data_IF_997306584418
#
_entry.id   IF_997306584418
#
_cell.length_a   1.000
_cell.length_b   1.000
_cell.length_c   1.000
_cell.angle_alpha   90.00
_cell.angle_beta   90.00
_cell.angle_gamma   90.00
#
_symmetry.space_group_name_H-M   'P 1'
#
loop_
_entity.id
_entity.type
_entity.pdbx_description
1 polymer ?
#
# COMPACT_ATOMS: atom_id res chain seq x y z
N UNK A 1 18.77 7.70 -11.21
CA UNK A 1 17.79 7.31 -10.72
C UNK A 1 17.71 6.43 -9.25
N UNK A 2 18.46 5.14 -9.48
CA UNK A 2 18.78 4.59 -8.39
C UNK A 2 18.84 5.21 -6.82
N UNK A 3 19.99 6.26 -6.57
CA UNK A 3 20.04 7.27 -5.77
C UNK A 3 18.44 8.16 -5.37
N UNK A 4 17.83 8.06 -6.48
CA UNK A 4 16.76 8.65 -6.36
C UNK A 4 15.50 7.94 -5.54
N UNK A 5 15.17 6.66 -6.00
CA UNK A 5 14.54 5.51 -5.57
C UNK A 5 15.21 5.14 -4.01
N UNK A 6 16.30 5.36 -4.00
CA UNK A 6 17.31 4.78 -2.74
C UNK A 6 16.59 5.81 -1.39
N UNK A 7 16.50 7.15 -1.75
CA UNK A 7 16.31 8.31 -0.56
C UNK A 7 14.74 8.58 -1.11
N UNK A 8 14.33 8.79 -1.83
CA UNK A 8 12.38 8.63 -1.71
C UNK A 8 12.25 7.65 -0.80
N UNK A 9 12.36 6.62 -1.05
CA UNK A 9 11.60 5.14 -0.86
C UNK A 9 12.26 4.58 0.71
N UNK A 10 12.86 5.43 1.90
CA UNK A 10 13.27 5.06 2.78
C UNK A 10 12.11 5.08 3.57
N UNK A 11 12.09 4.16 4.64
CA UNK A 11 10.56 3.47 4.55
C UNK A 11 10.80 4.19 6.22
N UNK A 12 11.84 5.30 6.51
CA UNK A 12 11.87 5.95 8.02
C UNK A 12 10.80 6.39 8.94
N UNK A 13 9.68 6.50 8.25
CA UNK A 13 8.31 6.96 8.87
C UNK A 13 7.35 6.03 8.72
N UNK A 14 7.40 4.66 8.73
CA UNK A 14 6.61 3.51 9.28
C UNK A 14 6.26 3.39 10.35
N UNK A 15 5.99 3.99 11.24
CA UNK A 15 5.53 3.77 12.82
C UNK A 15 4.99 5.00 13.06
N UNK A 16 4.54 5.82 11.54
CA UNK A 16 3.72 7.50 11.96
C UNK A 16 2.47 6.87 12.90
N UNK A 17 1.44 5.62 13.03
CA UNK A 17 0.54 5.23 13.28
C UNK A 17 0.66 5.31 14.94
N UNK A 18 2.19 4.80 15.70
CA UNK A 18 2.29 4.97 16.76
C UNK A 18 3.02 6.37 17.17
N UNK A 19 3.26 6.98 15.98
CA UNK A 19 3.65 8.76 16.15
C UNK A 19 2.32 9.38 16.63
N UNK A 20 1.61 9.27 15.90
CA UNK A 20 0.62 10.30 16.32
C UNK A 20 -0.43 9.32 17.15
N UNK A 21 -0.36 8.43 17.82
CA UNK A 21 -0.58 8.13 19.09
C UNK A 21 -0.12 7.81 20.26
N UNK A 22 1.42 8.53 20.25
CA UNK A 22 1.89 8.89 21.18
C UNK A 22 1.95 10.77 21.48
N UNK A 23 1.50 11.87 20.41
CA UNK A 23 0.98 12.09 19.96
C UNK A 23 -0.44 12.59 20.65
N UNK A 24 -0.93 12.22 20.79
CA UNK A 24 -2.55 12.10 21.66
C UNK A 24 -3.57 12.03 20.73
N UNK A 25 -3.28 11.60 19.53
CA UNK A 25 -4.46 11.22 18.57
C UNK A 25 -4.84 9.24 19.20
N UNK A 26 -6.64 9.45 19.57
CA UNK A 26 -6.88 8.32 19.07
C UNK A 26 -7.10 7.39 18.05
N UNK A 27 -6.68 5.53 18.04
CA UNK A 27 -6.95 5.25 17.12
C UNK A 27 -7.71 5.39 15.81
N UNK A 28 -9.32 6.22 16.39
CA UNK A 28 -10.32 6.03 15.69
C UNK A 28 -9.60 7.23 14.88
N UNK A 29 -9.16 8.81 15.46
CA UNK A 29 -8.96 9.80 14.78
C UNK A 29 -7.55 9.35 13.44
N UNK A 30 -6.79 8.23 13.96
CA UNK A 30 -5.53 8.19 12.95
C UNK A 30 -6.27 7.17 11.96
N UNK A 31 -7.43 6.78 12.15
CA UNK A 31 -7.92 5.93 10.99
C UNK A 31 -8.78 6.99 10.20
N UNK A 32 -9.05 8.33 10.86
CA UNK A 32 -9.98 9.12 9.86
C UNK A 32 -8.86 10.14 9.39
N UNK A 33 -7.41 9.97 9.82
CA UNK A 33 -6.26 10.64 9.10
C UNK A 33 -5.78 9.61 7.73
N UNK A 34 -5.86 8.57 8.16
CA UNK A 34 -5.99 7.51 6.91
C UNK A 34 -6.83 7.86 5.70
N UNK A 35 -8.48 7.96 6.57
CA UNK A 35 -9.22 8.27 5.33
C UNK A 35 -9.10 9.23 4.56
N UNK A 36 -8.53 10.64 5.01
CA UNK A 36 -8.44 11.73 4.42
C UNK A 36 -7.13 11.57 3.19
N UNK A 37 -6.03 10.78 3.95
CA UNK A 37 -5.35 10.46 3.01
C UNK A 37 -5.54 9.72 1.83
N UNK A 38 -6.61 8.86 1.81
CA UNK A 38 -6.74 7.64 0.71
C UNK A 38 -7.76 8.84 0.15
N UNK A 39 -8.65 9.78 0.43
CA UNK A 39 -9.51 10.32 -0.26
C UNK A 39 -9.05 11.16 -1.18
N UNK A 40 -7.75 12.19 -0.37
CA UNK A 40 -7.25 12.94 -1.16
C UNK A 40 -6.44 12.52 -2.32
N UNK A 41 -5.98 11.53 -2.01
CA UNK A 41 -5.16 10.46 -3.20
C UNK A 41 -6.29 10.20 -3.82
N UNK A 42 -7.35 9.72 -4.01
CA UNK A 42 -8.06 9.02 -5.39
C UNK A 42 -8.80 10.29 -5.52
N UNK A 43 -8.96 11.47 -5.11
CA UNK A 43 -9.33 13.02 -5.59
C UNK A 43 -8.32 13.54 -6.91
N UNK A 44 -7.49 13.14 -6.55
CA UNK A 44 -6.08 13.73 -7.19
C UNK A 44 -5.51 12.69 -8.34
N UNK A 45 -5.57 12.11 -7.81
CA UNK A 45 -5.29 11.07 -8.72
C UNK A 45 -5.18 11.51 -10.36
N UNK A 46 -6.10 12.01 -10.77
CA UNK A 46 -6.82 12.55 -12.21
C UNK A 46 -6.22 13.83 -12.45
N UNK A 47 -6.32 14.88 -11.73
CA UNK A 47 -5.78 16.17 -11.92
C UNK A 47 -4.07 15.78 -11.54
N UNK A 48 -3.61 15.31 -10.90
CA UNK A 48 -2.32 14.97 -10.84
C UNK A 48 -1.52 14.37 -12.07
N UNK A 49 -1.99 13.34 -12.59
CA UNK A 49 -1.99 12.46 -13.77
C UNK A 49 -1.70 14.33 -14.60
N UNK A 50 -2.77 14.70 -14.75
CA UNK A 50 -3.01 15.76 -16.16
C UNK A 50 -2.03 16.53 -16.43
N UNK A 51 -1.32 17.32 -14.72
CA UNK A 51 -0.32 18.11 -14.63
C UNK A 51 0.94 17.54 -14.34
N UNK A 52 1.09 15.97 -14.53
CA UNK A 52 2.29 15.10 -15.13
C UNK A 52 2.18 15.45 -16.50
N UNK A 53 1.36 15.02 -17.28
CA UNK A 53 1.17 15.18 -19.09
C UNK A 53 1.52 16.24 -19.59
N UNK A 54 1.28 17.37 -19.07
CA UNK A 54 1.35 19.08 -18.46
C UNK A 54 2.62 19.76 -18.44
N UNK A 55 3.43 18.86 -17.50
CA UNK A 55 4.56 19.65 -17.34
C UNK A 55 5.59 18.39 -17.32
N UNK A 56 7.20 18.39 -17.31
CA UNK A 56 8.10 17.98 -17.11
C UNK A 56 7.98 16.70 -16.22
N UNK A 57 8.55 15.31 -16.41
CA UNK A 57 8.84 14.54 -15.28
C UNK A 57 9.26 14.99 -13.79
N UNK A 58 10.35 15.97 -13.87
CA UNK A 58 11.21 16.56 -13.03
C UNK A 58 10.74 17.42 -12.60
N UNK A 59 9.89 18.04 -12.97
CA UNK A 59 8.51 19.26 -11.95
C UNK A 59 7.70 18.14 -10.89
N UNK A 60 7.49 17.21 -11.35
CA UNK A 60 6.34 16.32 -10.81
C UNK A 60 7.22 15.89 -9.68
N UNK A 61 8.66 15.29 -9.82
CA UNK A 61 8.78 15.13 -8.86
C UNK A 61 9.08 15.65 -7.70
N UNK A 62 9.95 17.32 -8.14
CA UNK A 62 9.62 17.66 -7.51
C UNK A 62 8.80 18.50 -6.47
N UNK A 63 7.50 18.16 -7.39
CA UNK A 63 6.29 18.79 -6.43
C UNK A 63 6.30 17.28 -5.52
N UNK A 64 6.07 16.69 -5.73
CA UNK A 64 6.39 15.42 -5.35
C UNK A 64 7.02 15.16 -3.78
N UNK A 65 8.37 15.47 -3.92
CA UNK A 65 9.27 15.95 -2.50
C UNK A 65 9.02 17.19 -2.14
N UNK A 66 8.51 18.26 -2.24
CA UNK A 66 8.39 19.74 -2.03
C UNK A 66 7.07 19.25 -0.81
N UNK A 67 5.30 18.63 -1.54
CA UNK A 67 4.93 18.25 -1.00
C UNK A 67 5.44 17.29 0.18
N UNK A 68 6.19 16.04 -0.28
CA UNK A 68 6.40 15.08 1.10
C UNK A 68 7.26 15.91 2.52
N UNK A 69 7.75 17.27 2.59
CA UNK A 69 8.63 18.28 3.37
C UNK A 69 8.11 18.83 3.77
N UNK A 70 6.55 19.41 3.22
CA UNK A 70 5.65 20.17 3.78
C UNK A 70 4.78 19.24 4.80
N UNK A 71 4.16 18.10 4.02
CA UNK A 71 3.55 17.12 4.92
C UNK A 71 4.49 16.73 6.31
N UNK A 72 5.66 16.45 5.79
CA UNK A 72 6.51 16.15 7.53
C UNK A 72 6.54 17.32 8.18
N UNK A 73 6.90 18.09 7.81
CA UNK A 73 6.87 19.80 9.07
C UNK A 73 5.84 19.54 9.67
N UNK A 74 4.15 19.31 9.00
CA UNK A 74 3.55 19.69 9.65
C UNK A 74 3.10 18.43 10.43
N UNK A 75 3.66 17.50 10.44
CA UNK A 75 3.29 16.06 10.97
C UNK A 75 4.23 16.55 12.73
N UNK A 76 5.28 17.20 12.15
CA UNK A 76 6.27 17.93 13.21
C UNK A 76 5.57 18.81 14.31
N UNK A 77 4.86 19.99 13.16
CA UNK A 77 3.84 20.85 13.87
C UNK A 77 2.46 20.89 14.43
N UNK A 78 2.41 19.46 14.32
CA UNK A 78 1.41 18.85 14.90
C UNK A 78 0.44 18.90 16.61
N UNK A 79 1.43 18.88 17.07
CA UNK A 79 1.59 18.41 18.76
C UNK A 79 -0.02 18.43 19.31
N UNK A 80 -0.34 17.16 18.55
CA UNK A 80 -1.96 16.78 19.06
C UNK A 80 -2.87 17.41 18.26
N UNK A 81 -2.69 18.52 17.50
CA UNK A 81 -4.00 18.83 16.76
C UNK A 81 -4.48 18.38 15.69
N UNK A 82 -5.72 17.17 15.89
CA UNK A 82 -6.37 16.77 14.36
C UNK A 82 -5.94 17.57 13.19
N UNK A 83 -6.48 18.77 12.79
CA UNK A 83 -6.89 19.79 11.42
C UNK A 83 -5.51 19.89 10.88
N UNK A 84 -4.23 19.77 11.50
CA UNK A 84 -2.84 19.58 11.03
C UNK A 84 -2.35 18.67 10.82
N UNK A 85 -3.05 17.21 11.03
CA UNK A 85 -2.30 16.85 11.01
C UNK A 85 -3.36 15.97 9.79
N UNK A 86 -4.42 16.24 9.76
CA UNK A 86 -5.32 16.10 8.69
C UNK A 86 -4.78 16.90 7.34
N UNK A 87 -4.45 17.87 7.62
CA UNK A 87 -3.96 18.81 6.10
C UNK A 87 -2.24 18.09 6.32
N UNK A 88 -1.19 17.62 7.05
CA UNK A 88 -0.32 16.92 6.40
C UNK A 88 -0.65 15.58 5.85
N UNK A 89 -1.74 14.84 5.97
CA UNK A 89 -2.12 13.53 5.56
C UNK A 89 -2.84 13.65 4.43
N UNK A 90 -3.23 14.84 3.96
CA UNK A 90 -3.50 15.17 2.52
C UNK A 90 -2.45 15.98 1.90
N UNK A 91 -1.56 16.39 2.48
CA UNK A 91 -0.37 17.03 1.46
C UNK A 91 0.44 16.00 1.04
N UNK A 92 0.53 14.39 1.98
CA UNK A 92 1.05 13.33 1.81
C UNK A 92 0.40 12.68 0.83
N UNK A 93 -0.83 12.58 0.80
CA UNK A 93 -1.63 11.86 -0.36
C UNK A 93 -1.13 12.72 -1.62
N UNK A 94 -0.85 14.28 -2.44
CA UNK A 94 -0.64 14.43 -3.35
C UNK A 94 0.87 14.44 -3.68
N UNK A 95 1.83 14.72 -2.13
CA UNK A 95 3.19 14.02 -2.79
C UNK A 95 3.47 12.69 -3.36
N UNK A 96 2.61 11.72 -2.86
CA UNK A 96 2.54 10.11 -3.46
C UNK A 96 1.78 10.47 -4.70
N UNK A 97 0.74 10.89 -4.92
CA UNK A 97 0.51 11.18 -6.41
C UNK A 97 1.02 12.12 -7.60
N UNK A 98 2.03 12.79 -7.50
CA UNK A 98 2.88 13.28 -8.05
C UNK A 98 3.91 12.41 -8.39
N UNK A 99 4.11 11.68 -7.41
CA UNK A 99 5.44 10.36 -7.91
C UNK A 99 5.35 9.38 -8.39
N UNK A 100 3.50 9.18 -8.49
CA UNK A 100 2.89 7.78 -9.08
C UNK A 100 3.13 8.06 -10.49
N UNK A 101 3.60 6.65 -11.16
CA UNK A 101 3.62 6.87 -12.38
C UNK A 101 4.73 7.91 -13.20
N UNK A 102 4.90 8.94 -12.49
CA UNK A 102 6.08 9.67 -13.27
C UNK A 102 7.39 9.14 -12.94
N UNK A 103 8.15 8.34 -12.17
CA UNK A 103 9.12 7.77 -11.98
C UNK A 103 9.44 7.14 -13.18
N UNK A 104 8.39 5.74 -13.19
CA UNK A 104 8.06 4.92 -14.04
C UNK A 104 8.41 5.59 -15.27
N UNK A 105 7.04 6.49 -16.13
CA UNK A 105 7.33 6.55 -17.20
C UNK A 105 8.55 7.27 -17.99
N UNK A 106 9.30 8.53 -16.49
CA UNK A 106 10.92 9.06 -16.98
C UNK A 106 11.44 7.63 -17.15
N UNK A 107 11.38 6.61 -16.62
CA UNK A 107 12.42 5.51 -16.72
C UNK A 107 12.36 4.78 -17.73
N UNK A 108 10.88 4.34 -18.22
CA UNK A 108 10.67 3.99 -19.70
C UNK A 108 11.38 5.19 -20.88
N UNK A 109 10.83 6.13 -21.38
CA UNK A 109 11.17 7.18 -22.02
C UNK A 109 12.85 7.19 -22.12
N UNK A 110 13.56 7.28 -20.71
CA UNK A 110 15.48 7.50 -20.76
C UNK A 110 15.49 6.47 -21.71
N UNK A 111 15.45 5.01 -21.14
CA UNK A 111 15.28 3.63 -21.38
C UNK A 111 15.25 3.80 -22.99
N UNK A 112 14.08 4.20 -23.32
CA UNK A 112 14.03 4.43 -25.16
C UNK A 112 15.24 5.05 -26.12
N UNK A 113 15.32 6.36 -24.87
CA UNK A 113 16.42 7.77 -25.53
C UNK A 113 17.65 7.15 -25.65
N UNK A 114 18.26 5.89 -24.71
CA UNK A 114 19.16 5.65 -24.83
C UNK A 114 19.31 3.80 -25.59
N UNK A 115 18.05 3.75 -26.52
CA UNK A 115 18.12 2.39 -27.12
C UNK A 115 18.14 0.92 -26.36
N UNK A 116 18.04 1.10 -25.12
CA UNK A 116 17.39 -0.03 -24.05
C UNK A 116 16.40 -0.50 -23.70
N UNK A 117 15.57 -0.09 -24.52
CA UNK A 117 13.88 -0.28 -24.57
C UNK A 117 14.03 -1.62 -24.25
N UNK A 118 14.08 -2.57 -24.81
CA UNK A 118 14.37 -4.51 -24.57
C UNK A 118 14.71 -4.71 -23.33
N UNK A 119 15.65 -3.49 -22.29
CA UNK A 119 15.92 -3.81 -21.10
C UNK A 119 15.44 -3.71 -20.14
N UNK A 120 13.95 -2.70 -20.21
CA UNK A 120 13.88 -1.93 -19.54
C UNK A 120 12.85 -2.58 -18.34
N UNK A 121 12.40 -3.85 -18.65
CA UNK A 121 11.62 -4.96 -17.54
C UNK A 121 13.08 -5.13 -16.70
N UNK A 122 14.64 -5.59 -16.91
CA UNK A 122 15.47 -5.68 -16.26
C UNK A 122 15.75 -4.40 -15.48
N UNK A 123 15.67 -2.93 -15.24
CA UNK A 123 16.03 -1.92 -15.17
C UNK A 123 14.48 -1.33 -14.23
N UNK A 124 13.53 -1.63 -14.75
CA UNK A 124 12.33 -1.74 -13.81
C UNK A 124 12.18 -2.60 -12.12
N UNK A 125 12.64 -3.58 -12.72
CA UNK A 125 12.14 -4.83 -11.78
C UNK A 125 13.69 -4.31 -10.68
N UNK A 126 15.31 -4.06 -11.20
CA UNK A 126 16.36 -3.43 -10.13
C UNK A 126 15.45 -2.32 -9.51
N UNK A 127 15.32 -1.46 -10.21
CA UNK A 127 14.58 -0.39 -9.49
C UNK A 127 13.59 -0.17 -8.43
N UNK A 128 12.59 -1.11 -8.36
CA UNK A 128 11.74 -1.84 -7.82
C UNK A 128 12.48 -2.30 -6.25
N UNK A 129 13.76 -3.09 -6.66
CA UNK A 129 14.72 -4.10 -5.85
C UNK A 129 14.94 -2.89 -4.72
N UNK A 130 15.25 -1.85 -5.50
CA UNK A 130 16.34 -0.65 -4.54
C UNK A 130 14.78 -0.30 -3.71
N UNK A 131 13.73 0.48 -4.55
CA UNK A 131 12.88 0.67 -2.96
C UNK A 131 12.28 0.22 -2.18
N UNK A 132 12.27 -1.25 -2.39
CA UNK A 132 11.79 -2.93 -1.65
C UNK A 132 12.79 -2.77 -0.42
N UNK A 133 14.02 -2.66 -1.01
CA UNK A 133 14.97 -2.91 0.18
C UNK A 133 15.50 -1.55 1.14
N UNK A 134 15.29 -0.36 0.64
CA UNK A 134 15.21 0.79 1.33
C UNK A 134 14.25 0.73 2.31
N UNK A 135 12.76 1.06 1.73
CA UNK A 135 11.39 0.82 2.49
C UNK A 135 11.78 -0.19 3.65
N UNK A 136 12.21 -1.58 3.66
CA UNK A 136 12.63 -2.27 4.60
C UNK A 136 13.55 -1.87 5.30
N UNK A 137 14.37 -1.29 4.95
CA UNK A 137 15.65 -0.56 5.63
C UNK A 137 15.79 0.77 6.58
N UNK A 138 14.47 0.95 6.08
CA UNK A 138 14.19 2.58 7.21
C UNK A 138 13.22 2.22 7.82
N UNK A 139 12.27 0.88 7.44
CA UNK A 139 11.56 0.16 8.64
C UNK A 139 12.20 0.03 9.83
N UNK A 140 13.32 -0.71 9.77
CA UNK A 140 14.17 -1.36 10.80
C UNK A 140 14.72 -0.11 11.35
N UNK A 141 15.64 0.71 10.58
CA UNK A 141 16.17 1.53 11.36
C UNK A 141 14.75 2.59 11.94
N UNK A 142 13.66 2.60 11.49
CA UNK A 142 13.15 3.11 12.32
C UNK A 142 12.73 2.84 13.70
N UNK A 143 12.46 1.36 13.72
CA UNK A 143 12.81 1.14 15.54
C UNK A 143 13.36 1.08 16.26
N UNK A 144 14.79 1.75 16.06
CA UNK A 144 15.25 2.41 16.71
C UNK A 144 14.75 3.87 17.33
N UNK A 145 13.73 4.62 17.11
CA UNK A 145 13.34 5.71 17.18
C UNK A 145 12.07 5.47 18.19
N UNK A 146 11.43 4.36 18.50
CA UNK A 146 10.20 4.23 19.06
C UNK A 146 9.82 4.46 19.79
N UNK A 147 11.01 4.80 21.43
CA UNK A 147 10.56 5.44 22.44
C UNK A 147 11.05 6.70 22.57
N UNK A 148 10.19 7.31 22.01
CA UNK A 148 9.84 9.36 22.24
C UNK A 148 10.39 9.55 21.51
N UNK A 149 11.32 8.90 20.29
CA UNK A 149 12.26 9.81 19.12
C UNK A 149 11.62 9.69 17.83
N UNK A 150 10.84 9.44 17.39
CA UNK A 150 9.82 9.15 16.55
C UNK A 150 9.93 10.81 15.81
N UNK A 151 9.78 11.56 16.14
CA UNK A 151 9.65 13.16 15.40
C UNK A 151 10.98 13.33 14.77
N UNK A 152 12.27 12.51 15.22
CA UNK A 152 13.47 12.34 14.45
C UNK A 152 13.30 12.27 13.10
N UNK A 153 12.82 10.36 12.99
CA UNK A 153 11.97 10.34 11.61
C UNK A 153 11.41 10.80 10.78
N UNK A 154 10.73 11.95 11.11
CA UNK A 154 10.69 12.78 9.93
C UNK A 154 11.89 14.36 9.57
N UNK A 155 12.24 15.05 10.52
CA UNK A 155 13.37 15.05 10.11
C UNK A 155 14.14 14.57 8.88
N UNK A 156 14.48 12.99 9.17
CA UNK A 156 15.28 12.40 8.36
C UNK A 156 14.44 12.48 7.21
N UNK A 157 13.20 12.27 6.96
CA UNK A 157 12.19 12.36 5.42
C UNK A 157 12.82 13.46 5.16
N UNK A 158 13.17 14.75 6.02
CA UNK A 158 12.92 15.95 5.11
C UNK A 158 14.51 16.05 4.33
N UNK A 159 15.59 15.63 5.33
CA UNK A 159 17.04 15.88 4.93
C UNK A 159 17.19 14.80 3.65
N UNK A 160 16.34 13.58 3.44
CA UNK A 160 16.20 12.51 2.44
C UNK A 160 15.65 13.26 1.74
N UNK A 161 14.38 13.67 1.34
CA UNK A 161 13.86 14.44 0.31
C UNK A 161 14.53 15.98 -0.24
N UNK A 162 15.23 16.60 0.79
CA UNK A 162 16.27 17.37 0.17
C UNK A 162 17.64 16.56 -0.58
N UNK A 163 17.99 15.66 -0.33
CA UNK A 163 18.98 14.73 -1.56
C UNK A 163 18.05 14.26 -2.46
N UNK A 164 17.25 14.10 -2.36
CA UNK A 164 16.22 13.81 -3.74
C UNK A 164 16.27 14.69 -4.67
N UNK A 165 16.03 16.14 -4.00
CA UNK A 165 15.71 17.00 -4.77
C UNK A 165 16.81 17.54 -5.66
N UNK A 166 18.23 17.27 -5.02
CA UNK A 166 19.11 17.49 -5.74
C UNK A 166 20.03 16.44 -6.43
N UNK A 167 19.33 15.16 -6.55
CA UNK A 167 19.74 14.25 -7.08
C UNK A 167 18.91 14.11 -8.05
N UNK A 168 17.28 14.80 -8.37
CA UNK A 168 16.19 14.76 -9.39
C UNK A 168 17.08 16.44 -10.35
N UNK A 169 18.08 17.14 -9.62
CA UNK A 169 18.30 18.16 -10.22
C UNK A 169 19.41 17.73 -11.45
N UNK A 170 20.62 17.29 -10.91
CA UNK A 170 21.54 16.37 -11.57
C UNK A 170 20.78 14.98 -13.04
N UNK A 171 19.60 14.54 -12.54
CA UNK A 171 18.92 13.82 -13.86
C UNK A 171 18.83 14.82 -15.08
N UNK A 172 18.96 14.36 -16.25
CA UNK A 172 18.63 14.56 -17.49
C UNK A 172 16.81 14.33 -17.68
N UNK A 173 16.51 15.51 -18.47
CA UNK A 173 15.24 14.98 -18.76
C UNK A 173 15.22 14.24 -19.69
N UNK A 174 14.70 13.20 -20.40
CA UNK A 174 14.36 12.69 -21.65
C UNK A 174 13.73 13.54 -22.71
N UNK A 175 14.65 13.34 -23.78
CA UNK A 175 14.11 14.69 -24.74
C UNK A 175 12.65 13.85 -26.42
N UNK A 176 12.54 12.41 -25.87
CA UNK A 176 11.79 11.84 -26.53
C UNK A 176 9.93 11.65 -25.34
N UNK A 177 9.49 12.80 -25.62
CA UNK A 177 7.85 12.31 -25.22
C UNK A 177 7.52 11.98 -26.38
N UNK A 178 7.27 10.44 -26.12
CA UNK A 178 6.56 9.37 -26.59
C UNK A 178 5.38 9.75 -26.62
N UNK A 179 4.45 9.67 -27.82
CA UNK A 179 3.01 10.51 -28.09
C UNK A 179 2.48 9.69 -26.75
N UNK A 180 1.90 10.59 -25.74
CA UNK A 180 0.97 9.94 -24.83
C UNK A 180 -0.49 9.58 -25.43
N UNK A 181 -0.76 8.52 -24.98
CA UNK A 181 -2.26 8.51 -25.06
C UNK A 181 -2.46 9.71 -24.46
N UNK A 182 -3.77 9.54 -25.34
CA UNK A 182 -4.93 10.10 -24.86
C UNK A 182 -5.40 10.40 -23.35
N UNK A 183 -5.36 10.91 -22.35
CA UNK A 183 -5.59 10.87 -21.74
C UNK A 183 -6.99 10.42 -21.03
N UNK A 184 -6.97 9.41 -20.35
CA UNK A 184 -8.23 8.44 -20.05
C UNK A 184 -8.97 9.45 -19.03
N UNK A 185 -10.04 10.14 -19.67
CA UNK A 185 -10.62 10.96 -18.82
C UNK A 185 -11.76 10.50 -17.70
N UNK A 186 -12.17 10.62 -16.40
CA UNK A 186 -12.74 10.60 -15.60
C UNK A 186 -14.26 9.67 -16.57
N UNK A 187 -14.56 10.25 -17.06
CA UNK A 187 -16.01 10.04 -18.20
C UNK A 187 -15.65 8.54 -18.75
N UNK A 188 -14.98 8.73 -19.42
CA UNK A 188 -14.16 7.57 -19.97
C UNK A 188 -14.57 6.55 -19.08
N UNK A 189 -13.26 6.83 -17.85
CA UNK A 189 -13.31 5.49 -16.52
C UNK A 189 -14.24 5.29 -16.41
N UNK A 190 -15.44 5.80 -15.75
CA UNK A 190 -16.44 5.28 -15.58
C UNK A 190 -17.28 4.63 -16.32
N UNK A 191 -17.57 5.26 -17.91
CA UNK A 191 -18.24 4.58 -18.87
C UNK A 191 -17.70 2.77 -19.42
N UNK A 192 -15.79 2.87 -19.19
CA UNK A 192 -15.38 1.97 -19.59
C UNK A 192 -15.46 0.67 -18.25
N UNK A 193 -16.03 1.02 -17.37
CA UNK A 193 -16.40 0.24 -15.98
C UNK A 193 -17.65 -0.05 -16.02
N UNK A 194 -18.27 0.83 -16.40
CA UNK A 194 -19.65 0.43 -16.33
C UNK A 194 -20.50 -0.58 -17.71
N UNK A 195 -20.05 -0.46 -18.68
CA UNK A 195 -19.52 -1.82 -19.77
C UNK A 195 -18.94 -2.77 -19.56
N UNK A 196 -17.59 -2.65 -18.58
CA UNK A 196 -17.58 -4.07 -17.97
C UNK A 196 -18.46 -4.85 -16.99
N UNK A 197 -18.56 -3.94 -16.51
CA UNK A 197 -19.82 -4.58 -14.81
C UNK A 197 -20.49 -5.03 -15.60
N UNK A 198 -21.10 -4.45 -16.36
CA UNK A 198 -22.47 -5.29 -17.22
C UNK A 198 -22.06 -6.10 -18.11
N UNK A 199 -21.02 -6.54 -18.79
CA UNK A 199 -20.49 -7.65 -19.58
C UNK A 199 -19.78 -8.54 -18.32
N UNK A 200 -19.11 -7.99 -17.24
CA UNK A 200 -18.60 -9.28 -16.30
C UNK A 200 -18.96 -8.58 -14.88
N UNK A 201 -20.11 -8.98 -14.41
CA UNK A 201 -20.07 -8.79 -12.82
C UNK A 201 -19.41 -9.63 -11.72
N UNK A 202 -18.88 -10.58 -12.59
CA UNK A 202 -18.55 -11.85 -11.67
C UNK A 202 -17.13 -11.41 -11.30
N UNK A 203 -16.43 -10.89 -12.11
CA UNK A 203 -14.74 -10.45 -12.18
C UNK A 203 -15.01 -9.09 -11.11
N UNK A 204 -15.93 -7.83 -11.43
CA UNK A 204 -16.05 -6.73 -10.94
C UNK A 204 -16.38 -7.54 -8.99
N UNK A 205 -17.62 -8.10 -9.12
CA UNK A 205 -17.82 -8.91 -7.57
C UNK A 205 -16.79 -9.35 -6.91
N UNK A 206 -15.71 -9.69 -7.70
CA UNK A 206 -14.24 -10.72 -7.53
C UNK A 206 -13.61 -9.51 -6.87
N UNK A 207 -13.28 -8.76 -7.76
CA UNK A 207 -12.25 -7.16 -7.62
C UNK A 207 -12.68 -6.62 -5.95
N UNK A 208 -14.39 -6.39 -5.68
CA UNK A 208 -14.46 -6.02 -4.75
C UNK A 208 -14.35 -6.82 -2.93
N UNK A 209 -14.29 -7.79 -3.25
CA UNK A 209 -14.98 -9.01 -2.26
C UNK A 209 -13.28 -8.90 -2.03
N UNK A 210 -12.00 -9.26 -2.93
CA UNK A 210 -10.46 -9.37 -3.02
C UNK A 210 -10.14 -8.11 -1.76
N UNK A 211 -10.32 -7.15 -2.45
CA UNK A 211 -10.30 -5.77 -1.52
C UNK A 211 -10.86 -5.15 -0.40
N UNK A 212 -11.82 -5.63 0.21
CA UNK A 212 -12.62 -6.02 0.99
C UNK A 212 -11.35 -6.78 2.06
N UNK A 213 -11.10 -8.26 1.43
CA UNK A 213 -10.81 -9.65 2.67
C UNK A 213 -9.33 -8.79 2.40
N UNK A 214 -8.35 -8.23 1.47
CA UNK A 214 -7.41 -7.58 1.68
C UNK A 214 -7.21 -6.75 2.57
N UNK A 215 -7.82 -5.51 2.94
CA UNK A 215 -7.81 -4.92 3.53
C UNK A 215 -8.03 -5.09 4.97
N UNK A 216 -8.74 -5.86 5.24
CA UNK A 216 -8.74 -6.79 6.38
C UNK A 216 -7.75 -7.97 7.22
N UNK A 217 -7.40 -8.42 5.92
CA UNK A 217 -5.91 -9.46 6.59
C UNK A 217 -4.83 -8.34 6.38
N UNK A 218 -4.43 -7.13 6.08
CA UNK A 218 -3.53 -6.14 6.31
C UNK A 218 -3.72 -5.08 7.90
N UNK A 219 -5.02 -5.28 8.77
CA UNK A 219 -5.37 -4.54 9.68
C UNK A 219 -4.25 -4.50 10.93
N UNK A 220 -3.86 -5.44 11.46
CA UNK A 220 -3.13 -6.29 12.22
C UNK A 220 -1.84 -5.65 11.94
N UNK A 221 -1.05 -5.39 10.42
CA UNK A 221 -0.24 -4.90 10.27
C UNK A 221 0.72 -3.62 10.57
N UNK A 222 -0.98 -2.47 10.71
CA UNK A 222 -0.89 -1.41 11.23
C UNK A 222 -1.28 -0.90 12.18
N UNK A 223 -2.06 -1.78 13.23
CA UNK A 223 -2.77 -1.66 14.60
C UNK A 223 -1.61 -2.32 15.92
N UNK A 224 -0.73 -3.45 15.53
CA UNK A 224 -0.05 -4.08 16.10
C UNK A 224 1.40 -3.21 16.88
N UNK A 225 1.73 -2.18 16.41
CA UNK A 225 2.76 -1.28 16.96
C UNK A 225 2.72 -0.58 18.51
N UNK A 226 1.45 -0.14 18.39
CA UNK A 226 0.91 -0.08 19.51
C UNK A 226 0.43 -0.64 20.77
N UNK A 227 0.74 -2.01 20.73
CA UNK A 227 0.85 -3.65 21.48
C UNK A 227 2.10 -3.67 22.40
N UNK A 228 3.08 -3.26 21.51
CA UNK A 228 4.87 -3.81 21.96
C UNK A 228 5.21 -2.28 22.68
N UNK A 229 4.96 -2.06 23.87
CA UNK A 229 5.36 -0.85 24.96
C UNK A 229 6.99 -1.25 25.45
N UNK A 230 6.28 -2.78 25.66
CA UNK A 230 7.79 -3.12 26.74
C UNK A 230 9.05 -3.98 25.82
N UNK A 231 9.07 -3.85 24.89
CA UNK A 231 9.91 -4.32 24.01
C UNK A 231 11.08 -2.82 23.65
N UNK A 232 12.12 -3.50 24.30
CA UNK A 232 13.51 -2.59 23.26
C UNK A 232 13.65 -2.07 22.34
N UNK A 233 14.32 -0.90 21.81
CA UNK A 233 14.11 -0.47 20.08
C UNK A 233 15.05 -1.61 19.23
N UNK A 234 15.87 -1.92 19.80
CA UNK A 234 16.59 -3.48 18.80
C UNK A 234 15.82 -4.20 18.66
N UNK A 235 14.63 -5.12 20.32
CA UNK A 235 13.82 -5.91 19.45
C UNK A 235 12.76 -5.67 18.88
N UNK A 236 12.57 -4.53 18.66
CA UNK A 236 11.21 -4.02 17.87
C UNK A 236 12.34 -3.86 15.89
N UNK A 237 13.54 -3.26 15.79
CA UNK A 237 14.23 -3.36 14.94
C UNK A 237 14.03 -4.96 14.12
N UNK A 238 14.51 -5.97 15.33
CA UNK A 238 14.53 -7.26 14.78
C UNK A 238 13.44 -7.59 14.43
N UNK A 239 12.15 -7.30 14.95
CA UNK A 239 11.07 -7.85 14.41
C UNK A 239 10.83 -7.62 13.19
N UNK A 240 10.92 -6.05 12.75
CA UNK A 240 10.92 -5.61 11.57
C UNK A 240 11.64 -6.34 10.66
N UNK A 241 13.07 -6.57 10.99
CA UNK A 241 13.71 -7.28 9.98
C UNK A 241 13.64 -8.35 9.43
N UNK A 242 12.82 -9.41 10.49
CA UNK A 242 12.48 -10.64 10.10
C UNK A 242 10.73 -10.62 9.92
N UNK A 243 9.86 -9.63 9.99
CA UNK A 243 9.15 -9.48 9.22
C UNK A 243 9.40 -9.18 7.57
N UNK A 244 10.20 -8.42 7.14
CA UNK A 244 10.95 -8.16 5.77
C UNK A 244 10.99 -9.49 5.69
N UNK A 245 12.33 -10.47 5.77
CA UNK A 245 12.73 -11.06 5.35
C UNK A 245 11.77 -12.61 5.23
N UNK A 246 10.54 -12.53 5.73
CA UNK A 246 9.44 -13.15 5.65
C UNK A 246 8.58 -12.98 4.69
N UNK A 247 8.37 -11.69 4.41
CA UNK A 247 7.20 -10.74 3.16
C UNK A 247 8.81 -11.43 2.09
N UNK A 248 9.84 -11.29 1.58
CA UNK A 248 10.66 -12.05 0.69
C UNK A 248 10.49 -13.15 0.12
N UNK A 249 10.61 -14.12 1.57
CA UNK A 249 10.32 -15.30 1.44
C UNK A 249 9.20 -15.79 0.59
N UNK A 250 7.85 -15.33 1.03
CA UNK A 250 6.56 -15.18 0.96
C UNK A 250 6.05 -14.95 -0.61
N UNK A 251 7.01 -13.67 -1.09
CA UNK A 251 6.52 -13.40 -2.41
C UNK A 251 7.27 -14.77 -3.35
N UNK A 252 8.53 -14.74 -2.94
CA UNK A 252 9.07 -15.85 -3.60
C UNK A 252 8.22 -17.42 -3.49
N UNK A 253 7.97 -17.59 -2.93
CA UNK A 253 6.84 -18.97 -2.98
C UNK A 253 5.37 -18.74 -3.46
N UNK A 254 4.84 -17.44 -3.48
CA UNK A 254 3.68 -17.14 -4.01
C UNK A 254 3.92 -17.20 -5.87
N UNK A 255 5.16 -17.08 -6.29
CA UNK A 255 5.36 -17.16 -7.88
C UNK A 255 5.46 -19.19 -7.97
N UNK A 256 5.71 -20.03 -6.77
CA UNK A 256 5.90 -20.92 -7.19
C UNK A 256 4.06 -21.91 -7.22
N UNK A 257 3.53 -21.43 -5.72
CA UNK A 257 2.63 -21.70 -5.61
C UNK A 257 1.11 -21.33 -6.37
N UNK A 258 1.44 -19.93 -6.70
CA UNK A 258 -0.01 -19.43 -7.56
C UNK A 258 0.64 -20.42 -9.25
N UNK A 259 1.79 -20.85 -9.68
CA UNK A 259 1.90 -21.51 -10.86
C UNK A 259 0.97 -23.14 -11.06
N UNK A 260 0.52 -23.78 -9.94
CA UNK A 260 0.05 -25.01 -9.42
C UNK A 260 -1.31 -24.95 -9.10
N UNK A 261 -1.68 -23.73 -8.19
CA UNK A 261 -3.06 -23.33 -8.05
C UNK A 261 -3.49 -21.88 -8.16
N UNK A 262 -5.25 -21.96 -8.86
CA UNK A 262 -5.68 -21.04 -8.69
C UNK A 262 -6.14 -20.53 -8.02
N UNK A 263 -6.25 -18.65 -7.79
CA UNK A 263 -6.47 -17.52 -7.06
C UNK A 263 -7.60 -17.76 -6.10
N UNK A 264 -8.67 -18.14 -6.81
CA UNK A 264 -10.16 -19.25 -6.42
C UNK A 264 -9.77 -20.31 -5.63
N UNK A 265 -9.15 -20.88 -5.75
CA UNK A 265 -9.00 -21.57 -4.41
C UNK A 265 -7.91 -21.66 -3.35
N UNK A 266 -7.10 -21.01 -3.57
CA UNK A 266 -6.34 -20.35 -2.72
C UNK A 266 -6.87 -19.29 -2.31
N UNK A 267 -7.78 -18.34 -2.28
CA UNK A 267 -8.14 -17.41 -1.76
C UNK A 267 -8.78 -17.72 -0.21
N UNK A 268 -9.61 -18.44 -0.07
CA UNK A 268 -10.54 -18.74 0.79
C UNK A 268 -9.35 -19.47 2.10
N UNK A 269 -8.17 -20.06 1.56
CA UNK A 269 -7.29 -21.14 2.04
C UNK A 269 -6.43 -19.90 3.45
N UNK A 270 -6.12 -19.02 2.23
CA UNK A 270 -5.37 -17.49 3.12
C UNK A 270 -6.46 -17.21 3.99
N UNK A 271 -7.34 -16.51 4.02
CA UNK A 271 -7.96 -16.01 4.47
C UNK A 271 -8.38 -16.62 5.68
N UNK A 272 -8.87 -18.23 5.81
CA UNK A 272 -9.37 -18.76 6.56
C UNK A 272 -7.40 -18.87 7.82
N UNK A 273 -6.68 -18.89 7.03
CA UNK A 273 -5.52 -19.15 8.19
C UNK A 273 -5.39 -17.73 8.96
N UNK A 274 -5.58 -15.96 7.92
CA UNK A 274 -5.38 -15.35 8.42
C UNK A 274 -6.33 -15.17 9.42
N UNK A 275 -7.84 -15.32 9.33
CA UNK A 275 -8.91 -15.46 10.53
C UNK A 275 -8.49 -16.10 12.02
N UNK A 276 -7.69 -17.27 11.80
CA UNK A 276 -7.28 -18.21 13.05
C UNK A 276 -6.12 -17.31 13.27
N UNK A 277 -5.22 -17.06 12.69
CA UNK A 277 -4.15 -16.06 13.28
C UNK A 277 -4.45 -14.80 14.05
N UNK A 278 -5.21 -13.94 13.19
CA UNK A 278 -6.22 -13.13 14.35
C UNK A 278 -6.75 -13.22 15.89
N UNK A 279 -7.54 -14.96 15.39
CA UNK A 279 -7.84 -14.95 17.03
C UNK A 279 -6.95 -15.51 18.22
N UNK A 280 -5.78 -15.90 17.71
CA UNK A 280 -4.59 -15.64 18.78
C UNK A 280 -4.58 -14.62 19.73
N UNK A 281 -4.87 -13.52 19.18
CA UNK A 281 -4.87 -12.53 20.07
C UNK A 281 -5.87 -12.53 20.91
N UNK A 282 -6.40 -13.72 21.20
CA UNK A 282 -7.11 -13.73 22.75
C UNK A 282 -6.35 -14.03 23.92
N UNK A 283 -5.28 -14.36 23.27
CA UNK A 283 -4.36 -14.67 24.89
C UNK A 283 -3.56 -13.59 25.39
N UNK A 284 -3.76 -12.53 24.03
CA UNK A 284 -2.57 -11.51 25.02
C UNK A 284 -2.16 -11.05 25.29
N UNK A 285 -0.96 -11.82 24.86
CA UNK A 285 0.78 -11.75 25.04
C UNK A 285 1.71 -11.07 24.32
N UNK A 286 2.93 -10.59 24.28
CA UNK A 286 3.13 -9.63 23.54
C UNK A 286 3.89 -10.75 22.66
N UNK A 287 4.29 -11.77 23.08
CA UNK A 287 5.23 -12.99 21.70
C UNK A 287 3.76 -13.23 20.60
N UNK A 288 2.38 -13.41 21.22
CA UNK A 288 1.63 -13.49 20.58
C UNK A 288 1.53 -12.35 19.25
N UNK A 289 1.56 -11.22 19.81
CA UNK A 289 0.97 -10.32 18.42
C UNK A 289 2.49 -10.02 18.38
N UNK A 290 3.55 -10.15 18.50
CA UNK A 290 4.95 -10.85 17.32
C UNK A 290 4.40 -11.52 16.21
N UNK A 291 3.95 -12.90 16.42
CA UNK A 291 3.51 -14.20 15.68
C UNK A 291 2.41 -13.53 14.72
N UNK A 292 1.48 -13.01 15.29
CA UNK A 292 0.46 -12.76 14.45
C UNK A 292 0.54 -11.86 13.68
N UNK A 293 1.62 -10.95 14.15
CA UNK A 293 2.40 -9.92 13.11
C UNK A 293 3.24 -10.66 11.76
N UNK A 294 3.90 -11.27 12.16
CA UNK A 294 4.98 -12.08 11.45
C UNK A 294 3.65 -13.21 10.06
N UNK A 295 3.15 -13.77 10.56
CA UNK A 295 2.10 -14.84 10.01
C UNK A 295 1.28 -14.29 9.42
N UNK A 296 0.23 -13.27 9.63
CA UNK A 296 -0.52 -12.19 8.46
C UNK A 296 -0.20 -11.32 7.95
N UNK A 297 1.05 -11.05 8.04
CA UNK A 297 2.17 -9.97 6.98
C UNK A 297 2.66 -10.89 5.78
N UNK A 298 3.25 -11.78 6.00
CA UNK A 298 3.48 -13.48 5.06
C UNK A 298 3.00 -13.79 5.25
N UNK A 299 1.38 -13.88 5.22
CA UNK A 299 -0.13 -14.41 4.49
C UNK A 299 -0.41 -13.80 3.26
N UNK A 300 -0.53 -11.78 3.56
CA UNK A 300 -0.62 -11.12 2.89
C UNK A 300 0.03 -11.05 1.55
N UNK A 301 1.35 -10.85 2.11
CA UNK A 301 2.39 -10.88 1.09
C UNK A 301 2.58 -12.38 0.06
N UNK A 302 2.16 -13.18 0.42
CA UNK A 302 2.46 -13.93 -0.33
C UNK A 302 0.62 -13.77 -1.17
N UNK A 303 -0.57 -13.34 -0.88
CA UNK A 303 -1.50 -13.27 -1.51
C UNK A 303 -1.82 -12.34 -2.73
N UNK A 304 -1.25 -11.04 -2.15
CA UNK A 304 -0.64 -10.01 -3.27
C UNK A 304 -0.56 -10.03 -4.35
N UNK A 305 0.57 -10.99 -4.80
CA UNK A 305 0.83 -11.32 -6.65
C UNK A 305 0.33 -12.35 -7.00
N UNK A 306 -0.42 -13.59 -6.51
CA UNK A 306 -1.42 -14.77 -6.97
C UNK A 306 -2.51 -13.59 -7.19
N UNK A 307 -2.87 -12.65 -6.32
CA UNK A 307 -4.11 -12.15 -7.27
C UNK A 307 -4.18 -11.25 -7.84
N UNK A 308 -2.95 -10.35 -7.99
CA UNK A 308 -2.71 -9.38 -9.28
C UNK A 308 -2.54 -10.07 -10.36
N UNK A 309 -1.77 -11.62 -10.31
CA UNK A 309 -1.52 -12.38 -11.56
C UNK A 309 -2.85 -12.81 -11.75
N UNK A 310 -3.85 -13.37 -11.42
CA UNK A 310 -5.05 -14.16 -11.41
C UNK A 310 -5.66 -12.78 -12.20
N UNK A 311 -5.66 -11.65 -11.83
CA UNK A 311 -6.55 -10.55 -12.38
C UNK A 311 -6.33 -10.01 -13.76
N UNK A 312 -5.02 -9.86 -13.86
CA UNK A 312 -4.54 -9.69 -15.07
C UNK A 312 -4.74 -10.55 -16.18
N UNK A 313 -4.82 -11.98 -15.75
CA UNK A 313 -4.85 -12.86 -17.20
C UNK A 313 -6.26 -13.00 -17.54
N UNK A 314 -7.23 -12.02 -16.44
CA UNK A 314 -8.77 -12.20 -16.69
C UNK A 314 -9.15 -11.48 -17.27
N UNK A 315 -8.36 -10.06 -16.92
CA UNK A 315 -8.57 -8.63 -17.83
C UNK A 315 -8.37 -8.57 -19.19
N UNK A 316 -9.33 -8.12 -20.17
CA UNK A 316 -8.98 -7.91 -21.81
C UNK A 316 -8.10 -6.61 -21.90
N UNK A 317 -6.96 -7.33 -23.18
CA UNK A 317 -6.05 -6.18 -23.15
C UNK A 317 -6.12 -4.84 -23.34
N UNK A 318 -7.20 -4.86 -23.65
CA UNK A 318 -7.86 -3.41 -24.07
C UNK A 318 -8.31 -2.12 -22.84
N UNK A 319 -8.97 -2.89 -21.85
CA UNK A 319 -9.08 -2.56 -20.60
C UNK A 319 -8.84 -2.44 -19.30
N UNK A 320 -7.19 -3.07 -19.96
CA UNK A 320 -6.40 -4.12 -18.36
C UNK A 320 -5.89 -2.80 -17.59
N UNK A 321 -5.41 -1.31 -18.53
CA UNK A 321 -4.37 -0.37 -17.33
C UNK A 321 -6.17 0.16 -16.77
N UNK A 322 -7.13 0.50 -17.41
CA UNK A 322 -7.93 1.35 -16.33
C UNK A 322 -8.82 0.38 -15.29
N UNK A 323 -9.23 -1.17 -15.64
CA UNK A 323 -9.49 -1.73 -14.65
C UNK A 323 -8.57 -1.84 -13.38
N UNK A 324 -7.18 -1.85 -13.54
CA UNK A 324 -6.33 -1.89 -12.46
C UNK A 324 -6.47 -0.81 -12.28
N UNK A 325 -6.53 0.41 -12.31
CA UNK A 325 -6.65 1.68 -11.94
C UNK A 325 -8.02 1.71 -11.07
N UNK A 326 -9.07 1.09 -11.51
CA UNK A 326 -10.26 0.98 -10.70
C UNK A 326 -10.23 -0.17 -9.52
N UNK A 327 -9.54 -1.12 -9.27
CA UNK A 327 -9.07 -1.92 -7.92
C UNK A 327 -8.35 -1.53 -7.23
N UNK A 328 -7.24 -0.42 -7.53
CA UNK A 328 -6.49 0.34 -6.70
C UNK A 328 -7.21 1.34 -5.77
N UNK A 329 -8.40 1.76 -7.07
CA UNK A 329 -9.38 2.74 -6.18
C UNK A 329 -10.32 1.89 -5.48
N UNK A 330 -10.38 0.61 -5.42
CA UNK A 330 -11.12 -0.18 -4.41
C UNK A 330 -10.86 -0.27 -3.24
N UNK A 331 -9.16 -0.26 -3.39
CA UNK A 331 -8.64 -0.90 -2.29
C UNK A 331 -8.49 0.27 -1.20
N UNK A 332 -8.57 1.92 -1.86
CA UNK A 332 -8.46 2.92 -1.33
C UNK A 332 -9.98 3.09 -0.86
N UNK A 333 -10.92 2.98 -1.02
CA UNK A 333 -12.29 3.11 -0.78
C UNK A 333 -12.63 2.05 0.38
N UNK A 334 -11.61 0.79 0.68
CA UNK A 334 -11.97 0.09 1.51
C UNK A 334 -11.18 0.20 2.61
N UNK A 335 -9.81 0.99 2.63
CA UNK A 335 -9.02 1.69 3.33
C UNK A 335 -10.15 2.66 4.17
N UNK A 336 -10.61 3.51 3.18
CA UNK A 336 -11.59 4.52 3.96
C UNK A 336 -12.33 3.88 5.10
N UNK A 337 -13.14 2.66 4.61
CA UNK A 337 -14.09 2.49 5.30
C UNK A 337 -13.56 1.91 6.87
N UNK A 338 -12.64 0.87 6.77
CA UNK A 338 -12.42 -0.17 7.17
C UNK A 338 -11.14 -0.07 8.11
N UNK A 339 -10.51 1.17 7.89
CA UNK A 339 -9.06 1.77 9.36
C UNK A 339 -9.65 2.52 10.01
N UNK A 340 -10.58 3.58 9.72
CA UNK A 340 -11.23 4.07 11.16
C UNK A 340 -12.51 3.45 11.87
N UNK A 341 -12.85 2.53 11.20
CA UNK A 341 -13.87 1.70 11.78
C UNK A 341 -13.05 0.78 12.63
N UNK A 342 -11.62 0.22 12.18
CA UNK A 342 -11.22 -0.52 13.42
C UNK A 342 -9.91 0.11 14.32
N UNK A 343 -9.86 0.75 13.99
CA UNK A 343 -9.51 1.99 15.12
C UNK A 343 -10.64 2.24 16.06
N UNK A 344 -11.80 2.73 15.54
CA UNK A 344 -12.84 3.24 15.94
C UNK A 344 -12.95 1.33 17.39
N UNK A 345 -13.46 0.17 16.73
CA UNK A 345 -13.63 -0.94 17.41
C UNK A 345 -12.04 -1.29 18.48
N UNK A 346 -10.83 -0.92 18.36
CA UNK A 346 -10.04 -0.82 19.31
C UNK A 346 -10.23 0.17 20.33
N UNK A 347 -10.48 1.27 20.18
CA UNK A 347 -10.75 2.61 21.16
C UNK A 347 -11.69 1.97 21.87
N UNK A 348 -12.92 0.98 21.59
CA UNK A 348 -14.08 0.44 22.37
C UNK A 348 -14.24 -0.72 23.09
N UNK A 349 -13.43 -1.09 22.32
CA UNK A 349 -13.69 -2.68 22.43
C UNK A 349 -11.85 -3.47 22.86
N UNK A 350 -11.22 -2.63 22.65
CA UNK A 350 -9.68 -2.82 22.96
C UNK A 350 -9.34 -3.69 21.95
N UNK A 351 -8.42 -3.73 21.71
CA UNK A 351 -7.19 -4.91 20.64
C UNK A 351 -7.55 -6.06 20.63
N UNK A 352 -7.71 -6.32 21.72
CA UNK A 352 -7.93 -8.08 21.58
C UNK A 352 -9.42 -8.66 21.15
N UNK A 353 -10.14 -7.85 21.63
CA UNK A 353 -11.38 -8.41 21.05
C UNK A 353 -11.61 -7.67 19.74
N UNK A 354 -11.26 -6.75 19.35
CA UNK A 354 -11.19 -6.82 17.87
C UNK A 354 -10.89 -7.43 16.89
N UNK A 355 -9.51 -8.11 17.58
CA UNK A 355 -8.98 -8.97 16.21
C UNK A 355 -9.08 -10.27 16.67
N UNK A 356 -9.62 -10.65 17.77
CA UNK A 356 -10.55 -11.54 18.09
C UNK A 356 -11.93 -11.82 16.96
N UNK A 357 -13.13 -10.60 17.39
CA UNK A 357 -13.79 -10.74 16.22
C UNK A 357 -13.63 -10.53 14.58
N UNK A 358 -12.59 -10.03 14.78
CA UNK A 358 -12.02 -9.65 12.68
C UNK A 358 -11.73 -10.90 12.34
N UNK A 359 -10.83 -12.21 13.67
CA UNK A 359 -10.29 -13.06 12.80
C UNK A 359 -11.72 -14.04 13.17
N UNK A 360 -12.85 -13.95 13.50
CA UNK A 360 -14.19 -15.12 13.20
C UNK A 360 -14.98 -14.62 12.36
N UNK A 361 -14.92 -13.29 11.84
CA UNK A 361 -15.34 -12.53 10.95
C UNK A 361 -14.53 -12.76 9.06
N UNK A 362 -13.52 -13.34 9.39
CA UNK A 362 -12.38 -13.70 8.27
C UNK A 362 -12.62 -15.34 8.22
N UNK A 363 -12.92 -16.26 9.49
CA UNK A 363 -13.16 -17.53 9.25
C UNK A 363 -14.30 -17.37 8.48
N UNK A 364 -15.81 -16.73 9.26
CA UNK A 364 -16.87 -17.09 8.57
C UNK A 364 -17.15 -16.92 7.06
N UNK A 365 -16.45 -15.66 7.20
CA UNK A 365 -16.07 -15.35 5.55
C UNK A 365 -15.07 -16.01 4.60
N UNK A 366 -14.19 -16.88 5.06
CA UNK A 366 -13.79 -18.16 4.66
C UNK A 366 -14.73 -19.09 4.04
N UNK A 367 -15.31 -19.93 4.93
CA UNK A 367 -16.02 -20.70 5.38
C UNK A 367 -17.28 -20.86 3.54
N UNK A 368 -17.83 -19.50 3.98
CA UNK A 368 -18.82 -18.78 2.59
C UNK A 368 -18.48 -18.80 1.48
N UNK A 369 -17.02 -18.28 1.48
CA UNK A 369 -16.33 -18.18 -0.38
C UNK A 369 -16.48 -19.48 -1.31
N UNK A 370 -16.45 -20.56 -0.93
CA UNK A 370 -16.35 -21.41 -1.94
C UNK A 370 -17.11 -21.96 -2.46
N UNK A 371 -18.48 -21.61 -1.77
CA UNK A 371 -20.04 -21.78 -2.01
C UNK A 371 -20.32 -20.19 -3.38
N UNK A 372 -19.67 -19.07 -2.90
CA UNK A 372 -20.11 -18.07 -3.42
C UNK A 372 -18.92 -18.42 -5.20
N UNK A 373 -17.65 -18.46 -4.83
CA UNK A 373 -16.40 -18.76 -5.65
C UNK A 373 -17.34 -20.05 -6.82
N UNK A 374 -17.56 -21.17 -5.61
CA UNK A 374 -18.14 -22.08 -7.14
C UNK A 374 -18.95 -22.18 -7.76
N UNK A 375 -20.24 -20.85 -7.42
CA UNK A 375 -21.31 -20.36 -8.47
C UNK A 375 -20.64 -19.63 -9.11
N UNK A 376 -19.54 -18.65 -9.36
CA UNK A 376 -18.64 -18.11 -9.93
C UNK A 376 -18.23 -18.68 -10.98
N UNK A 377 -17.38 -19.43 -10.84
CA UNK A 377 -16.59 -20.51 -11.44
C UNK A 377 -17.46 -20.97 -12.64
N UNK A 378 -18.71 -21.88 -12.02
CA UNK A 378 -19.42 -22.08 -12.90
C UNK A 378 -20.16 -21.38 -13.85
N UNK A 379 -20.05 -20.19 -13.93
CA UNK A 379 -20.86 -19.17 -14.46
C UNK A 379 -19.57 -18.75 -15.44
N UNK A 380 -18.54 -18.76 -15.51
CA UNK A 380 -17.12 -18.14 -15.96
C UNK A 380 -16.68 -19.40 -17.46
N UNK A 381 -17.41 -20.50 -16.80
CA UNK A 381 -16.67 -21.58 -17.81
C UNK A 381 -18.00 -21.86 -18.90
N UNK A 382 -19.34 -21.17 -18.59
CA UNK A 382 -20.60 -21.36 -19.49
C UNK A 382 -20.42 -19.90 -20.61
N UNK A 383 -19.87 -19.05 -20.30
CA UNK A 383 -19.42 -18.22 -21.36
C UNK A 383 -18.54 -18.40 -22.23
#
# INVERSE_FOLDING_TARGET
MAGVEFFAFLGITSFWILFLSQNGMSLWQIGLLESIFHATSLLCEIPSGMLADRYSYKTNLYLSRIAGIVSSILMLAGQGNFWIYALAMAVSALSYNFDSGTSAAMVYDSAVEAGLKERYLSISSFLSGVSEGTQSLGTVLAGFFVHGQLHLTYYIMIVTSIIVIFLIWMLKEPSVKLEKADSVTMKQIIWTVKEELERNPMLFNWMILSQIVGTLMCMFYFYYQNQLPDLSSWQISAVMLLGSLLNIVAVYLASRIGKNYAALKLFPVLVLLTGVTYMLSYFGTPLLYILIYLISNALYALFQPIFDNDLQERLPSEVRATMLSVYSMMFSLSMIVFFPLTGWLIDHLGFVLTFLYLGFFLVMISLLLPVFLGKMAKRMMTK
#
